data_IF_182827658622
#
_entry.id   IF_182827658622
#
_cell.length_a   1.000
_cell.length_b   1.000
_cell.length_c   1.000
_cell.angle_alpha   90.00
_cell.angle_beta   90.00
_cell.angle_gamma   90.00
#
_symmetry.space_group_name_H-M   'P 1'
#
loop_
_entity.id
_entity.type
_entity.pdbx_description
1 polymer ?
#
# COMPACT_ATOMS: atom_id res chain seq x y z
N UNK A 1 -25.93 19.04 -13.96
CA UNK A 1 -25.13 18.11 -13.18
C UNK A 1 -24.52 16.95 -13.86
N UNK A 2 -22.83 17.20 -13.80
CA UNK A 2 -21.80 16.23 -14.47
C UNK A 2 -20.87 15.44 -13.52
N UNK A 3 -21.26 14.20 -12.27
CA UNK A 3 -20.14 14.34 -11.86
C UNK A 3 -18.49 13.87 -12.55
N UNK A 4 -18.18 14.83 -12.35
CA UNK A 4 -16.28 14.53 -12.61
C UNK A 4 -15.83 13.49 -11.41
N UNK A 5 -15.85 12.42 -11.38
CA UNK A 5 -15.28 11.47 -11.01
C UNK A 5 -13.96 10.78 -12.40
N UNK A 6 -13.01 11.71 -12.46
CA UNK A 6 -11.56 11.48 -12.44
C UNK A 6 -11.39 10.21 -11.58
N UNK A 7 -11.58 8.98 -11.85
CA UNK A 7 -9.80 7.94 -11.15
C UNK A 7 -9.54 7.17 -12.03
N UNK A 8 -8.56 7.01 -12.94
CA UNK A 8 -7.75 6.28 -13.36
C UNK A 8 -8.21 5.08 -14.41
N UNK A 9 -8.30 5.56 -15.66
CA UNK A 9 -8.46 4.78 -16.84
C UNK A 9 -7.02 3.34 -16.40
N UNK A 10 -8.07 2.03 -16.49
CA UNK A 10 -7.45 0.73 -17.58
C UNK A 10 -8.43 0.42 -18.54
N UNK A 11 -8.25 0.59 -19.68
CA UNK A 11 -8.91 0.34 -20.98
C UNK A 11 -8.38 -1.16 -20.91
N UNK A 12 -10.23 -1.64 -20.25
CA UNK A 12 -10.07 -3.28 -20.41
C UNK A 12 -10.10 -3.83 -21.46
N UNK A 13 -8.78 -3.70 -22.34
CA UNK A 13 -8.79 -4.48 -23.38
C UNK A 13 -8.06 -5.56 -23.13
N UNK A 14 -7.62 -6.90 -23.53
CA UNK A 14 -7.15 -8.24 -23.02
C UNK A 14 -5.91 -8.03 -24.46
N UNK A 15 -6.18 -7.31 -25.23
CA UNK A 15 -4.76 -6.85 -25.97
C UNK A 15 -4.06 -6.45 -25.22
N UNK A 16 -3.66 -5.39 -24.12
CA UNK A 16 -2.76 -5.06 -23.74
C UNK A 16 -2.58 -5.79 -22.11
N UNK A 17 -2.08 -7.05 -22.56
CA UNK A 17 -1.78 -7.64 -20.96
C UNK A 17 -0.55 -7.24 -20.40
N UNK A 18 0.15 -6.55 -21.26
CA UNK A 18 1.61 -5.92 -20.55
C UNK A 18 1.44 -4.75 -20.12
N UNK A 19 0.40 -4.13 -20.51
CA UNK A 19 0.74 -2.97 -19.84
C UNK A 19 -0.40 -2.99 -18.71
N UNK A 20 -0.94 -3.86 -18.36
CA UNK A 20 -1.80 -4.35 -17.04
C UNK A 20 -1.11 -4.67 -16.25
N UNK A 21 0.18 -5.49 -16.29
CA UNK A 21 1.52 -6.09 -16.17
C UNK A 21 2.30 -5.13 -14.72
N UNK A 22 2.52 -3.94 -16.08
CA UNK A 22 3.57 -2.82 -15.70
C UNK A 22 2.69 -1.71 -14.26
N UNK A 23 1.19 -1.75 -14.34
CA UNK A 23 0.42 -0.97 -13.52
C UNK A 23 -0.39 -1.68 -12.44
N UNK A 24 -0.40 -3.29 -12.10
CA UNK A 24 -0.73 -4.03 -11.24
C UNK A 24 0.19 -3.43 -9.63
N UNK A 25 -0.65 -3.63 -8.71
CA UNK A 25 -0.27 -3.27 -6.97
C UNK A 25 0.93 -4.60 -7.31
N UNK A 26 1.93 -4.35 -6.33
CA UNK A 26 2.93 -5.09 -6.40
C UNK A 26 4.33 -5.30 -7.10
N UNK A 27 4.02 -4.33 -7.89
CA UNK A 27 5.20 -4.03 -9.07
C UNK A 27 6.34 -2.85 -8.71
N UNK A 28 5.69 -2.26 -7.72
CA UNK A 28 6.31 -0.86 -7.14
C UNK A 28 6.71 -0.93 -5.85
N UNK A 29 7.50 0.01 -5.32
CA UNK A 29 7.71 0.25 -3.72
C UNK A 29 6.67 0.58 -3.07
N UNK A 30 5.86 -0.49 -2.56
CA UNK A 30 4.49 -0.25 -1.39
C UNK A 30 4.87 0.38 -0.35
N UNK A 31 5.05 1.37 -0.19
CA UNK A 31 5.17 2.39 1.34
C UNK A 31 4.28 1.49 2.41
N UNK A 32 2.77 1.83 2.39
CA UNK A 32 2.55 1.41 3.00
C UNK A 32 1.48 -0.27 3.29
N UNK A 33 1.68 -0.72 1.91
CA UNK A 33 0.79 -2.25 1.62
C UNK A 33 2.08 -3.34 2.52
N UNK A 34 3.37 -2.74 2.12
CA UNK A 34 4.40 -4.01 2.38
C UNK A 34 4.35 -4.57 4.32
N UNK A 35 3.95 -3.28 4.72
CA UNK A 35 3.81 -3.21 6.38
C UNK A 35 2.55 -4.10 7.00
N UNK A 36 1.51 -4.08 6.39
CA UNK A 36 0.12 -4.80 6.52
C UNK A 36 0.51 -6.15 7.30
N UNK A 37 1.14 -7.17 6.42
CA UNK A 37 1.20 -8.02 7.24
C UNK A 37 1.83 -8.22 8.45
N UNK A 38 2.96 -7.34 8.99
CA UNK A 38 3.44 -7.38 10.06
C UNK A 38 3.11 -6.75 10.59
N UNK A 39 1.98 -5.63 10.48
CA UNK A 39 1.14 -5.14 11.70
C UNK A 39 -0.17 -6.04 11.98
N UNK A 40 -0.49 -7.11 10.67
CA UNK A 40 -1.65 -7.47 11.48
C UNK A 40 -1.28 -8.45 12.20
N UNK A 41 -0.02 -9.54 12.23
CA UNK A 41 0.41 -10.07 13.38
C UNK A 41 0.55 -9.79 14.52
N UNK A 42 1.18 -8.29 14.74
CA UNK A 42 0.88 -7.63 15.48
C UNK A 42 -0.40 -6.76 16.28
N UNK A 43 -1.74 -7.25 15.56
CA UNK A 43 -2.63 -6.99 16.23
C UNK A 43 -2.83 -5.52 15.87
N UNK A 44 -1.89 -4.47 15.06
CA UNK A 44 -2.73 -2.84 14.50
C UNK A 44 -1.84 -2.32 15.45
N UNK A 45 -1.32 -2.50 16.39
CA UNK A 45 -0.98 -1.81 17.64
C UNK A 45 -0.22 -0.58 17.09
N UNK A 46 -0.21 0.48 17.76
CA UNK A 46 0.17 1.97 17.77
C UNK A 46 0.94 2.38 18.83
N UNK A 47 2.21 2.67 18.80
CA UNK A 47 3.32 3.15 19.77
C UNK A 47 3.77 1.82 19.50
N UNK A 48 5.40 2.23 20.77
CA UNK A 48 6.17 1.49 21.14
C UNK A 48 5.69 0.10 21.26
N UNK A 49 6.57 -1.03 21.14
CA UNK A 49 6.17 -2.39 22.01
C UNK A 49 6.52 -2.28 22.97
N UNK A 50 6.09 -3.00 24.24
CA UNK A 50 5.84 -2.90 25.35
C UNK A 50 7.64 -3.58 25.60
N UNK A 51 8.57 -2.57 26.35
CA UNK A 51 9.40 -3.50 26.87
C UNK A 51 10.64 -2.96 25.52
N UNK A 52 9.96 -1.92 24.68
CA UNK A 52 11.27 -1.36 23.56
C UNK A 52 12.34 -0.54 24.36
N UNK A 53 13.87 -0.23 24.60
CA UNK A 53 14.74 0.47 24.69
C UNK A 53 14.68 1.40 23.38
N UNK A 54 13.29 2.29 23.99
CA UNK A 54 13.58 4.09 23.00
C UNK A 54 14.81 4.41 23.30
N UNK A 55 15.27 5.47 22.31
CA UNK A 55 16.19 6.33 22.28
C UNK A 55 16.06 6.85 23.43
N UNK A 56 17.63 6.50 24.26
CA UNK A 56 17.71 7.56 25.68
C UNK A 56 17.47 8.98 25.10
N UNK A 57 16.68 9.70 25.93
CA UNK A 57 16.73 11.07 25.95
C UNK A 57 17.48 11.96 25.44
N UNK A 58 18.11 12.71 24.85
CA UNK A 58 19.08 13.24 24.61
C UNK A 58 19.24 14.65 25.89
#
# INVERSE_FOLDING_TARGET
MNPRTSFLASPDYNWAEKAKRRKTTGTGRMRSLKLVPRKFKNGFQTGAPKGSRGPASA
#
